data_IF_431541572642
#
_entry.id   IF_431541572642
#
_cell.length_a   1.000
_cell.length_b   1.000
_cell.length_c   1.000
_cell.angle_alpha   90.00
_cell.angle_beta   90.00
_cell.angle_gamma   90.00
#
_symmetry.space_group_name_H-M   'P 1'
#
loop_
_entity.id
_entity.type
_entity.pdbx_description
1 polymer ?
#
# COMPACT_ATOMS: atom_id res chain seq x y z
N UNK A 1 37.09 -21.83 -51.50
CA UNK A 1 35.78 -22.20 -50.80
C UNK A 1 35.49 -23.08 -50.01
N UNK A 2 35.96 -23.53 -48.89
CA UNK A 2 36.38 -24.58 -47.73
C UNK A 2 35.27 -24.25 -46.65
N UNK A 3 34.85 -25.36 -46.01
CA UNK A 3 33.87 -25.40 -45.54
C UNK A 3 33.80 -25.74 -43.76
N UNK A 4 32.37 -25.29 -43.36
CA UNK A 4 32.29 -24.71 -41.26
C UNK A 4 32.99 -25.53 -40.57
N UNK A 5 33.11 -25.20 -39.62
CA UNK A 5 33.82 -25.32 -38.64
C UNK A 5 33.01 -26.23 -37.54
N UNK A 6 33.15 -26.83 -36.30
CA UNK A 6 32.85 -28.01 -35.28
C UNK A 6 33.84 -27.59 -34.03
N UNK A 7 33.48 -27.05 -33.44
CA UNK A 7 34.28 -26.87 -31.92
C UNK A 7 33.13 -27.04 -31.03
N UNK A 8 33.39 -28.31 -30.16
CA UNK A 8 32.47 -28.48 -29.20
C UNK A 8 32.58 -28.07 -27.95
N UNK A 9 31.98 -27.28 -27.65
CA UNK A 9 31.49 -26.89 -26.21
C UNK A 9 31.13 -27.88 -25.21
N UNK A 10 31.74 -27.77 -24.27
CA UNK A 10 31.50 -28.55 -23.06
C UNK A 10 31.04 -27.54 -22.54
N UNK A 11 29.26 -27.35 -21.62
CA UNK A 11 28.76 -26.67 -20.93
C UNK A 11 28.70 -27.16 -20.00
N UNK A 12 29.83 -26.58 -18.68
CA UNK A 12 29.56 -26.95 -17.00
C UNK A 12 28.19 -26.04 -16.54
N UNK A 13 27.28 -26.82 -15.99
CA UNK A 13 26.34 -26.19 -14.97
C UNK A 13 26.48 -24.95 -14.47
N UNK A 14 26.03 -24.27 -13.83
CA UNK A 14 26.33 -23.43 -12.47
C UNK A 14 25.49 -24.39 -11.20
N UNK A 15 26.61 -24.26 -9.73
CA UNK A 15 26.19 -24.83 -9.03
C UNK A 15 25.12 -23.61 -8.05
N UNK A 16 24.06 -23.89 -8.32
CA UNK A 16 22.88 -23.13 -7.52
C UNK A 16 23.54 -22.88 -6.09
N UNK A 17 23.92 -21.10 -6.00
CA UNK A 17 24.03 -20.80 -5.11
C UNK A 17 22.63 -20.53 -4.03
N UNK A 18 22.29 -21.30 -2.91
CA UNK A 18 20.91 -21.52 -1.61
C UNK A 18 21.24 -19.92 -1.49
N UNK A 19 20.74 -19.38 -1.48
CA UNK A 19 19.89 -17.85 -0.64
C UNK A 19 19.29 -18.00 0.22
N UNK A 20 20.42 -17.68 1.53
CA UNK A 20 20.06 -17.85 3.24
C UNK A 20 18.63 -17.08 3.01
N UNK A 21 18.15 -17.56 3.91
CA UNK A 21 16.30 -16.80 4.41
C UNK A 21 16.79 -16.07 5.46
N UNK A 22 16.78 -14.67 5.73
CA UNK A 22 16.47 -14.06 6.85
C UNK A 22 15.75 -14.10 7.60
N UNK A 23 16.54 -14.48 8.62
CA UNK A 23 15.56 -15.00 9.84
C UNK A 23 14.24 -13.97 10.55
N UNK A 24 13.12 -14.49 11.50
CA UNK A 24 12.33 -13.71 11.45
C UNK A 24 12.73 -12.66 12.74
N UNK A 25 12.09 -11.40 12.53
CA UNK A 25 12.71 -9.99 13.00
C UNK A 25 11.59 -10.08 14.02
N UNK A 26 12.01 -10.57 15.29
CA UNK A 26 10.38 -9.70 16.86
C UNK A 26 9.69 -8.56 16.20
N UNK A 27 8.77 -8.65 16.13
CA UNK A 27 7.89 -7.77 16.31
C UNK A 27 7.84 -6.49 17.36
N UNK A 28 9.05 -5.45 16.68
CA UNK A 28 8.97 -4.50 17.66
C UNK A 28 7.72 -3.96 17.46
N UNK A 29 7.18 -3.51 18.37
CA UNK A 29 6.04 -2.08 19.17
C UNK A 29 6.61 -1.41 18.94
N UNK A 30 6.83 -0.48 17.65
CA UNK A 30 7.11 1.12 18.25
C UNK A 30 6.42 2.14 18.36
N UNK A 31 6.68 2.48 19.87
CA UNK A 31 5.26 4.15 20.02
C UNK A 31 5.90 5.14 19.46
N UNK A 32 5.21 5.42 18.69
CA UNK A 32 5.53 7.13 18.31
C UNK A 32 4.73 7.83 18.97
N UNK A 33 5.92 9.35 19.18
CA UNK A 33 5.47 9.91 19.84
C UNK A 33 4.60 10.55 19.06
N UNK A 34 3.64 12.02 19.45
CA UNK A 34 2.58 12.85 18.42
C UNK A 34 2.93 13.45 17.91
N UNK A 35 4.79 13.55 17.71
CA UNK A 35 5.59 14.59 17.19
C UNK A 35 5.63 14.19 15.56
N UNK A 36 5.14 12.68 14.97
CA UNK A 36 5.36 12.39 13.57
C UNK A 36 3.89 13.34 12.63
N UNK A 37 4.50 14.30 12.17
CA UNK A 37 3.44 14.85 11.34
C UNK A 37 2.79 14.39 10.06
N UNK A 38 2.77 12.98 10.07
CA UNK A 38 2.47 12.48 9.40
C UNK A 38 0.90 12.04 8.64
N UNK A 39 0.44 12.34 8.07
CA UNK A 39 -1.21 12.50 7.65
C UNK A 39 -1.93 11.00 7.71
N UNK A 40 -0.99 9.84 7.12
CA UNK A 40 -1.30 8.57 7.44
C UNK A 40 -0.58 8.08 8.51
N UNK A 41 -1.06 7.60 9.76
CA UNK A 41 -0.06 6.64 10.66
C UNK A 41 -0.10 5.38 10.29
N UNK A 42 -0.62 4.52 9.82
CA UNK A 42 -0.91 2.84 9.93
C UNK A 42 -1.21 2.27 8.29
N UNK A 43 -1.74 3.19 7.74
CA UNK A 43 -2.72 2.41 6.34
C UNK A 43 -1.25 1.84 5.54
N UNK A 44 -0.78 0.98 4.72
CA UNK A 44 -0.33 0.38 3.41
C UNK A 44 1.33 1.07 3.80
N UNK A 45 2.17 0.97 4.83
CA UNK A 45 3.26 1.55 5.05
C UNK A 45 4.11 0.74 4.37
N UNK A 46 3.97 -0.11 3.36
CA UNK A 46 4.53 -1.01 2.37
C UNK A 46 4.65 -0.01 1.14
N UNK A 47 3.71 0.65 0.48
CA UNK A 47 3.09 1.37 -0.45
C UNK A 47 4.23 2.80 -0.43
N UNK A 48 4.75 2.86 -1.46
CA UNK A 48 5.33 4.30 -1.54
C UNK A 48 4.35 5.01 -1.51
N UNK A 49 3.44 5.05 -2.28
CA UNK A 49 2.22 5.69 -2.48
C UNK A 49 0.88 5.02 -2.65
N UNK A 50 0.12 5.78 -1.43
CA UNK A 50 -1.28 4.56 -1.13
C UNK A 50 -2.23 5.60 -2.01
N UNK A 51 -2.42 4.47 -3.25
CA UNK A 51 -3.51 5.23 -4.37
C UNK A 51 -4.38 4.20 -4.50
N UNK A 52 -6.25 4.55 -4.23
CA UNK A 52 -7.16 3.61 -4.48
C UNK A 52 -7.90 4.31 -6.12
N UNK A 53 -8.14 3.02 -6.82
CA UNK A 53 -9.48 3.49 -7.94
C UNK A 53 -10.46 2.38 -7.61
N UNK A 54 -11.99 3.20 -7.79
CA UNK A 54 -12.93 2.86 -7.77
C UNK A 54 -13.41 2.91 -8.88
N UNK A 55 -14.37 2.10 -9.89
CA UNK A 55 -15.16 2.35 -10.76
C UNK A 55 -16.65 2.94 -10.50
N UNK A 56 -16.95 3.83 -10.55
CA UNK A 56 -18.06 4.01 -10.75
C UNK A 56 -19.43 3.09 -10.48
N UNK A 57 -19.45 2.39 -11.60
CA UNK A 57 -20.33 0.99 -11.63
C UNK A 57 -20.25 0.30 -9.99
N UNK A 58 -19.28 0.33 -9.26
CA UNK A 58 -18.78 -0.45 -8.80
C UNK A 58 -19.41 -0.04 -7.10
N UNK A 59 -19.01 1.26 -7.14
CA UNK A 59 -20.14 2.47 -5.79
C UNK A 59 -21.67 2.33 -5.54
N UNK A 60 -22.19 2.12 -6.41
CA UNK A 60 -23.61 2.52 -6.77
C UNK A 60 -23.93 4.11 -6.34
N UNK A 61 -25.19 4.14 -6.04
CA UNK A 61 -25.55 5.57 -6.30
C UNK A 61 -24.73 6.44 -5.57
N UNK A 62 -23.95 5.60 -4.63
CA UNK A 62 -23.22 7.12 -3.62
C UNK A 62 -21.79 6.22 -2.99
N UNK A 63 -20.82 6.96 -3.05
CA UNK A 63 -19.88 6.31 -2.62
C UNK A 63 -19.20 7.49 -1.48
N UNK A 64 -18.96 6.83 -0.11
CA UNK A 64 -18.31 7.83 0.92
C UNK A 64 -16.56 7.66 1.17
N UNK A 65 -16.06 8.18 0.41
CA UNK A 65 -14.43 8.07 0.73
C UNK A 65 -13.42 8.91 1.96
N UNK A 66 -12.99 7.84 2.54
CA UNK A 66 -12.15 8.55 3.48
C UNK A 66 -10.78 9.20 2.76
N UNK A 67 -10.77 10.49 3.75
CA UNK A 67 -9.51 11.83 3.55
C UNK A 67 -9.11 11.80 4.69
N UNK A 68 -8.85 11.28 5.93
CA UNK A 68 -8.48 11.41 7.05
C UNK A 68 -7.58 10.44 7.14
N UNK A 69 -7.68 9.43 6.41
CA UNK A 69 -6.66 8.38 7.18
C UNK A 69 -6.83 7.16 8.59
N UNK A 70 -7.92 7.77 8.83
CA UNK A 70 -7.88 6.58 10.41
C UNK A 70 -8.91 5.68 10.51
N UNK A 71 -9.73 5.93 8.75
CA UNK A 71 -11.06 4.58 9.01
C UNK A 71 -10.23 3.40 8.58
N UNK A 72 -10.85 2.33 9.84
CA UNK A 72 -10.79 1.21 9.58
C UNK A 72 -10.62 0.25 8.52
N UNK A 73 -12.12 0.95 7.42
CA UNK A 73 -12.49 0.45 6.32
C UNK A 73 -11.66 0.92 5.22
N UNK A 74 -10.89 1.84 5.52
CA UNK A 74 -10.17 2.29 3.87
C UNK A 74 -10.11 1.39 3.27
N UNK A 75 -10.73 2.13 1.60
CA UNK A 75 -10.61 3.91 1.27
C UNK A 75 -12.24 4.66 1.79
N UNK A 76 -12.75 3.46 2.19
CA UNK A 76 -14.27 4.12 2.65
C UNK A 76 -14.30 4.39 3.63
N UNK A 77 -14.62 5.73 3.98
CA UNK A 77 -14.86 6.63 5.48
C UNK A 77 -16.38 5.74 6.31
N UNK A 78 -15.61 5.86 7.22
CA UNK A 78 -16.32 5.10 8.59
C UNK A 78 -16.52 5.86 9.52
N UNK A 79 -16.66 7.29 9.37
CA UNK A 79 -17.04 8.25 10.62
C UNK A 79 -15.63 8.66 11.45
N UNK A 80 -14.58 7.87 11.70
CA UNK A 80 -13.31 7.70 11.70
C UNK A 80 -12.85 9.37 12.23
N UNK A 81 -13.40 10.15 11.10
CA UNK A 81 -12.86 11.99 11.10
C UNK A 81 -13.20 12.41 12.16
N UNK A 82 -14.90 11.77 12.60
CA UNK A 82 -15.16 12.84 13.78
C UNK A 82 -14.22 12.62 15.14
N UNK A 83 -13.96 11.23 15.55
CA UNK A 83 -12.88 11.67 16.52
C UNK A 83 -11.89 12.36 16.69
N UNK A 84 -10.83 11.52 15.32
CA UNK A 84 -9.87 12.54 15.20
C UNK A 84 -10.29 13.98 15.33
N UNK A 85 -11.30 14.84 14.56
CA UNK A 85 -11.38 15.69 14.28
C UNK A 85 -11.24 16.72 16.06
N UNK A 86 -12.36 15.59 16.63
CA UNK A 86 -12.63 16.19 18.31
C UNK A 86 -11.37 16.16 19.13
N UNK A 87 -10.37 14.85 18.65
CA UNK A 87 -8.56 15.33 19.34
C UNK A 87 -7.87 16.02 19.11
N UNK A 88 -7.80 16.68 17.84
CA UNK A 88 -7.09 17.27 17.16
C UNK A 88 -7.30 18.99 16.86
N UNK A 89 -8.81 19.25 16.94
CA UNK A 89 -9.12 20.41 16.70
C UNK A 89 -9.20 20.45 15.14
N UNK A 90 -8.96 20.00 14.31
CA UNK A 90 -8.79 19.53 12.93
C UNK A 90 -10.81 19.44 12.05
N UNK A 91 -10.65 19.90 11.22
CA UNK A 91 -12.30 19.82 10.36
C UNK A 91 -12.50 19.00 9.25
N UNK A 92 -11.86 17.73 9.00
CA UNK A 92 -11.64 17.11 7.87
C UNK A 92 -12.73 16.38 7.80
N UNK A 93 -13.12 16.04 6.38
CA UNK A 93 -14.39 15.15 6.10
C UNK A 93 -14.09 14.12 5.29
N UNK A 94 -15.23 13.22 4.99
CA UNK A 94 -15.02 12.60 3.53
C UNK A 94 -15.12 13.15 2.19
N UNK A 95 -14.77 12.31 1.37
CA UNK A 95 -15.34 12.81 -0.16
C UNK A 95 -16.72 11.72 -0.38
N UNK A 96 -17.65 12.99 -1.14
CA UNK A 96 -19.32 12.07 -1.30
C UNK A 96 -19.13 11.94 -2.59
N UNK A 97 -19.19 10.81 -3.14
CA UNK A 97 -19.57 10.99 -5.16
C UNK A 97 -20.57 10.34 -5.05
N UNK A 98 -21.74 10.94 -5.73
CA UNK A 98 -23.04 10.69 -6.22
C UNK A 98 -23.20 10.25 -7.71
N UNK A 99 -23.65 9.18 -7.99
CA UNK A 99 -23.93 8.90 -9.47
C UNK A 99 -25.36 9.33 -9.78
N UNK A 100 -25.79 10.14 -10.41
CA UNK A 100 -26.70 11.14 -10.84
C UNK A 100 -27.37 10.29 -12.01
N UNK A 101 -26.77 9.16 -12.33
CA UNK A 101 -27.42 8.05 -13.67
C UNK A 101 -28.66 7.55 -13.29
#
# INVERSE_FOLDING_TARGET
MYTAAKSTFVAQAPVAARRAQPAPRRAAVVVRADGDAKINPDIQKDSEKVATMIKCSEMGKKGVFCRCWRSKTFPMCDGAHVEFNKKTGDNVGPLIVTDDT
#
